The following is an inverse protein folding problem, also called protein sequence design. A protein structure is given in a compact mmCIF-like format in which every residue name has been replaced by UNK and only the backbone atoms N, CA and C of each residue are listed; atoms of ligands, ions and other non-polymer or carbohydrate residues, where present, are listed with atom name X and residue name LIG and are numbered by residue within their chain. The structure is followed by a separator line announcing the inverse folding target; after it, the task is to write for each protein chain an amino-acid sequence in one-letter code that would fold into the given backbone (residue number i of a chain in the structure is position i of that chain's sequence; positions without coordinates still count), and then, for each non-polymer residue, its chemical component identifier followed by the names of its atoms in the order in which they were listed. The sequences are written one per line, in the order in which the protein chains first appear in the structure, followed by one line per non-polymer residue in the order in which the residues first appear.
data_IF_878480620834
#
_entry.id   IF_878480620834
#
_cell.length_a   1.000
_cell.length_b   1.000
_cell.length_c   1.000
_cell.angle_alpha   90.00
_cell.angle_beta   90.00
_cell.angle_gamma   90.00
#
_symmetry.space_group_name_H-M   'P 1'
#
loop_
_entity.id
_entity.type
_entity.pdbx_description
1 polymer ?
#
# COMPACT_ATOMS: atom_id res chain seq x y z
N UNK A 1 17.93 13.37 -22.69
CA UNK A 1 18.42 14.32 -21.50
C UNK A 1 18.98 15.74 -22.44
N UNK A 2 18.48 16.84 -21.55
CA UNK A 2 18.63 18.04 -22.07
C UNK A 2 19.86 18.50 -21.19
N UNK A 3 21.13 18.67 -21.98
CA UNK A 3 22.36 19.40 -20.76
C UNK A 3 22.21 20.55 -21.06
N UNK A 4 22.06 21.45 -20.15
CA UNK A 4 22.30 22.77 -20.45
C UNK A 4 23.42 23.20 -19.36
N UNK A 5 24.47 23.81 -20.27
CA UNK A 5 25.42 24.42 -19.45
C UNK A 5 25.48 25.97 -18.82
N UNK A 6 25.51 25.21 -17.17
CA UNK A 6 24.97 26.46 -16.46
C UNK A 6 26.78 26.37 -15.42
N UNK A 7 26.32 28.22 -15.96
CA UNK A 7 27.89 28.86 -15.37
C UNK A 7 28.47 28.33 -13.46
N UNK A 8 29.05 28.06 -13.30
CA UNK A 8 29.84 27.89 -11.91
C UNK A 8 28.97 28.80 -10.98
N UNK A 9 28.90 29.96 -10.87
CA UNK A 9 28.24 30.65 -9.94
C UNK A 9 26.60 30.26 -9.80
N UNK A 10 25.63 29.92 -10.52
CA UNK A 10 24.51 29.39 -10.86
C UNK A 10 24.24 27.96 -9.90
N UNK A 11 25.88 27.11 -10.18
CA UNK A 11 25.90 26.27 -9.73
C UNK A 11 25.87 26.44 -8.03
N UNK A 12 26.57 26.73 -7.82
CA UNK A 12 27.07 26.98 -6.21
C UNK A 12 25.93 27.97 -5.76
N UNK A 13 24.93 28.65 -6.22
CA UNK A 13 24.03 29.38 -5.63
C UNK A 13 22.63 28.13 -5.30
N UNK A 14 22.07 27.46 -6.40
CA UNK A 14 21.30 26.39 -6.59
C UNK A 14 21.73 25.00 -5.81
N UNK A 15 22.99 24.10 -5.28
CA UNK A 15 23.55 23.42 -4.54
C UNK A 15 22.45 23.40 -3.23
N UNK A 16 22.91 24.32 -2.28
CA UNK A 16 22.17 24.26 -0.76
C UNK A 16 20.37 24.41 -1.17
N UNK A 17 19.91 24.71 -2.37
CA UNK A 17 18.39 24.66 -2.59
C UNK A 17 18.38 23.31 -3.19
N UNK A 18 18.96 22.41 -3.68
CA UNK A 18 18.58 21.23 -4.44
C UNK A 18 18.79 20.03 -3.43
N UNK A 19 19.88 20.49 -2.15
CA UNK A 19 19.65 19.60 -1.12
C UNK A 19 18.14 20.11 -0.51
N UNK A 20 18.14 21.12 0.33
CA UNK A 20 16.85 21.54 0.83
C UNK A 20 15.24 20.98 0.46
N UNK A 21 15.40 20.49 -1.41
CA UNK A 21 14.03 20.53 -2.00
C UNK A 21 14.29 18.99 -1.96
N UNK A 22 15.03 18.14 -2.45
CA UNK A 22 15.19 16.78 -2.13
C UNK A 22 14.85 16.23 -1.10
N UNK A 23 15.83 16.85 0.93
CA UNK A 23 15.25 16.20 1.79
C UNK A 23 13.76 16.77 1.66
N UNK A 24 12.80 17.84 1.46
CA UNK A 24 11.61 18.07 1.76
C UNK A 24 10.67 17.20 0.72
N UNK A 25 11.15 16.42 -0.43
CA UNK A 25 10.59 15.97 -1.15
C UNK A 25 10.47 14.81 -0.38
N UNK A 26 11.41 13.97 -0.35
CA UNK A 26 12.07 12.75 0.43
C UNK A 26 10.73 12.60 2.03
N UNK A 27 10.59 13.49 2.89
CA UNK A 27 9.69 13.74 4.25
C UNK A 27 8.45 14.18 3.49
N UNK A 28 8.02 14.35 2.30
CA UNK A 28 6.84 14.72 2.04
C UNK A 28 6.25 12.92 1.48
N UNK A 29 7.27 12.10 0.61
CA UNK A 29 7.12 10.82 -0.33
C UNK A 29 7.18 10.53 1.24
N UNK A 30 7.92 10.24 2.03
CA UNK A 30 7.74 9.27 3.25
C UNK A 30 6.08 9.15 3.75
N UNK A 31 5.83 10.55 4.46
CA UNK A 31 4.62 10.92 4.75
C UNK A 31 3.54 10.35 3.75
N UNK A 32 3.54 10.95 2.79
CA UNK A 32 2.59 10.17 1.88
C UNK A 32 2.42 8.75 2.00
N UNK A 33 3.55 8.01 1.85
CA UNK A 33 3.71 6.51 1.30
C UNK A 33 3.26 5.83 3.05
N UNK A 34 3.18 6.63 4.12
CA UNK A 34 3.14 6.09 5.33
C UNK A 34 1.89 6.41 5.70
N UNK A 35 1.08 7.46 5.37
CA UNK A 35 -0.83 7.62 5.23
C UNK A 35 -1.32 6.76 4.53
N UNK A 36 -0.74 6.32 3.31
CA UNK A 36 -1.50 5.60 2.25
C UNK A 36 -1.35 3.78 2.99
N UNK A 37 -0.11 4.15 3.13
CA UNK A 37 0.27 2.17 4.11
C UNK A 37 -0.99 2.24 5.27
N UNK A 38 -1.19 3.00 6.22
CA UNK A 38 -2.16 2.99 7.37
C UNK A 38 -3.42 2.51 6.91
N UNK A 39 -3.61 3.80 5.63
CA UNK A 39 -5.25 3.36 5.21
C UNK A 39 -5.13 2.23 4.69
N UNK A 40 -4.80 1.46 4.35
CA UNK A 40 -4.56 0.05 3.37
C UNK A 40 -4.54 -0.92 4.89
N UNK A 41 -4.36 -1.11 5.18
CA UNK A 41 -3.95 -1.62 6.48
C UNK A 41 -5.56 -1.39 7.22
N UNK A 42 -5.88 -0.34 7.24
CA UNK A 42 -7.47 0.34 8.18
C UNK A 42 -8.34 -0.58 7.18
N UNK A 43 -8.13 -1.05 5.96
CA UNK A 43 -8.90 -1.02 4.75
C UNK A 43 -8.78 -3.19 4.73
N UNK A 44 -7.95 -3.55 5.04
CA UNK A 44 -7.37 -5.25 5.56
C UNK A 44 -7.77 -5.30 6.66
N UNK A 45 -7.67 -4.83 7.75
CA UNK A 45 -8.44 -4.73 9.46
C UNK A 45 -10.04 -4.98 9.39
N UNK A 46 -10.29 -4.20 8.46
CA UNK A 46 -12.07 -3.89 8.54
C UNK A 46 -12.90 -5.05 8.26
N UNK A 47 -12.19 -5.93 6.79
CA UNK A 47 -12.18 -7.44 6.47
C UNK A 47 -11.74 -8.58 7.32
N UNK A 48 -11.07 -8.33 8.35
CA UNK A 48 -10.51 -9.18 8.70
C UNK A 48 -11.34 -9.46 10.62
N UNK A 49 -11.64 -8.08 10.91
CA UNK A 49 -13.16 -8.05 11.61
C UNK A 49 -14.38 -8.78 10.95
N UNK A 50 -14.84 -8.37 9.61
CA UNK A 50 -15.74 -8.69 9.36
C UNK A 50 -16.31 -10.29 8.87
N UNK A 51 -14.60 -11.07 8.80
CA UNK A 51 -14.70 -12.51 8.50
C UNK A 51 -14.29 -13.20 9.79
N UNK A 52 -13.37 -12.96 10.39
CA UNK A 52 -13.09 -12.71 11.93
C UNK A 52 -12.07 -13.99 11.62
N UNK A 53 -11.44 -13.88 10.72
CA UNK A 53 -9.61 -14.31 10.17
C UNK A 53 -8.85 -13.35 9.27
N UNK A 54 -7.74 -13.73 9.46
CA UNK A 54 -6.54 -13.13 8.31
C UNK A 54 -7.00 -13.58 6.74
N UNK A 55 -6.45 -12.80 5.91
CA UNK A 55 -6.75 -13.18 4.63
C UNK A 55 -6.10 -14.32 3.92
N UNK A 56 -5.39 -15.26 4.72
CA UNK A 56 -4.24 -16.20 4.05
C UNK A 56 -5.18 -17.26 4.56
N UNK A 57 -5.56 -17.23 5.91
CA UNK A 57 -6.72 -18.30 5.92
C UNK A 57 -8.02 -18.17 5.41
N UNK A 58 -8.66 -16.93 5.52
CA UNK A 58 -9.54 -17.16 4.29
C UNK A 58 -9.49 -17.20 2.87
N UNK A 59 -8.59 -16.97 2.71
CA UNK A 59 -8.02 -17.05 0.82
C UNK A 59 -7.95 -18.77 0.80
N UNK A 60 -7.74 -19.71 1.54
CA UNK A 60 -7.29 -20.88 1.91
C UNK A 60 -8.95 -21.34 1.99
N UNK A 61 -9.51 -21.06 3.36
CA UNK A 61 -10.35 -21.82 3.32
C UNK A 61 -11.37 -21.97 2.50
N UNK A 62 -11.85 -20.56 1.92
CA UNK A 62 -12.88 -20.64 0.22
C UNK A 62 -12.14 -21.16 -0.73
N UNK A 63 -10.95 -21.82 -0.72
CA UNK A 63 -11.01 -22.35 -1.85
C UNK A 63 -10.51 -24.00 -1.45
N UNK A 64 -10.55 -24.63 0.14
CA UNK A 64 -10.36 -25.87 0.29
C UNK A 64 -11.23 -26.58 0.94
N UNK A 65 -12.85 -25.55 1.61
CA UNK A 65 -13.55 -25.95 2.69
C UNK A 65 -15.00 -25.50 1.50
N UNK A 66 -15.65 -26.23 1.33
CA UNK A 66 -16.77 -25.82 0.75
C UNK A 66 -17.95 -26.04 1.72
N UNK A 67 -17.62 -26.44 2.88
CA UNK A 67 -18.73 -26.33 4.24
C UNK A 67 -18.72 -24.56 4.89
N UNK A 68 -17.88 -24.07 4.99
CA UNK A 68 -17.36 -22.81 5.21
C UNK A 68 -17.66 -21.58 3.79
N UNK A 69 -17.24 -22.34 2.47
CA UNK A 69 -18.49 -21.75 1.64
C UNK A 69 -19.98 -21.06 1.85
N UNK A 70 -20.49 -22.66 1.97
CA UNK A 70 -21.85 -22.56 1.71
C UNK A 70 -22.12 -21.80 3.42
N UNK A 71 -21.55 -22.08 4.82
CA UNK A 71 -21.98 -20.96 5.76
C UNK A 71 -21.84 -19.08 5.42
N UNK A 72 -20.71 -18.94 4.39
CA UNK A 72 -21.25 -17.64 4.34
C UNK A 72 -21.91 -17.03 3.15
N UNK A 73 -22.54 -18.05 2.16
CA UNK A 73 -23.23 -17.91 1.28
C UNK A 73 -24.69 -17.73 2.40
N UNK A 74 -24.67 -18.32 3.45
CA UNK A 74 -25.86 -18.90 4.29
C UNK A 74 -26.24 -17.19 5.24
N UNK A 75 -25.30 -16.36 4.85
CA UNK A 75 -25.34 -14.95 6.04
C UNK A 75 -25.45 -14.03 5.08
N UNK A 76 -26.99 -12.98 5.16
CA UNK A 76 -26.50 -11.85 4.36
C UNK A 76 -25.46 -10.93 4.31
N UNK A 77 -24.72 -11.14 5.09
CA UNK A 77 -23.37 -9.95 5.96
C UNK A 77 -22.46 -10.86 4.93
N UNK A 78 -21.90 -11.99 4.60
CA UNK A 78 -21.02 -12.38 4.35
C UNK A 78 -20.69 -12.99 2.63
N UNK A 79 -22.58 -12.51 2.06
CA UNK A 79 -22.47 -13.58 0.82
C UNK A 79 -22.22 -12.83 -0.20
N UNK A 80 -21.66 -11.35 -0.13
CA UNK A 80 -20.80 -11.21 -1.21
C UNK A 80 -19.53 -11.30 -1.21
N UNK A 81 -18.60 -12.12 0.08
CA UNK A 81 -17.41 -13.08 -0.11
C UNK A 81 -16.68 -12.90 -1.56
N UNK A 82 -17.05 -13.19 -2.52
CA UNK A 82 -16.14 -13.26 -3.57
C UNK A 82 -15.23 -11.98 -4.10
N UNK A 83 -16.27 -10.88 -3.82
CA UNK A 83 -16.06 -9.92 -4.10
C UNK A 83 -14.95 -9.09 -3.31
N UNK A 84 -15.69 -9.53 -2.15
CA UNK A 84 -15.04 -8.81 -0.77
C UNK A 84 -13.33 -9.42 -1.40
N UNK A 85 -13.25 -10.46 -1.24
CA UNK A 85 -11.81 -11.55 -1.44
C UNK A 85 -11.26 -10.76 -2.38
N UNK A 86 -11.40 -10.45 -3.67
CA UNK A 86 -10.94 -9.43 -4.60
C UNK A 86 -10.60 -8.02 -4.35
N UNK A 87 -11.26 -7.88 -3.85
CA UNK A 87 -10.77 -6.56 -3.51
C UNK A 87 -9.76 -6.56 -2.14
N UNK A 88 -10.10 -7.66 -1.68
CA UNK A 88 -8.87 -7.72 -0.27
C UNK A 88 -7.63 -8.10 -0.79
N UNK A 89 -7.26 -8.99 -1.80
CA UNK A 89 -6.48 -9.47 -1.99
C UNK A 89 -5.82 -8.16 -2.78
N UNK A 90 -6.44 -7.41 -3.82
CA UNK A 90 -5.89 -5.92 -4.44
C UNK A 90 -5.94 -5.28 -2.94
N UNK A 91 -5.71 -5.04 -2.21
CA UNK A 91 -5.33 -4.04 -1.12
C UNK A 91 -4.13 -5.09 -0.35
N UNK A 92 -4.12 -6.06 -0.39
CA UNK A 92 -2.94 -6.87 0.06
C UNK A 92 -1.81 -6.44 -0.71
N UNK A 93 -1.82 -6.83 -2.12
CA UNK A 93 -0.97 -6.79 -3.25
C UNK A 93 -0.26 -4.74 -3.37
N UNK A 94 -1.39 -3.78 -2.92
CA UNK A 94 -1.22 -2.62 -3.02
C UNK A 94 -0.08 -2.20 -1.86
N UNK A 95 -0.51 -3.09 -0.39
CA UNK A 95 0.30 -2.96 0.77
C UNK A 95 1.36 -2.65 0.48
N UNK A 96 1.68 -4.25 -0.13
CA UNK A 96 3.45 -5.00 -0.40
C UNK A 96 3.99 -3.57 -1.43
N UNK A 97 3.08 -3.29 -2.05
CA UNK A 97 4.09 -2.51 -3.22
C UNK A 97 4.27 -1.09 -2.44
N UNK A 98 3.37 -0.57 -1.53
CA UNK A 98 3.89 0.75 -0.92
C UNK A 98 4.97 0.59 0.52
N UNK A 99 4.74 -0.57 0.90
CA UNK A 99 5.91 -1.15 2.19
C UNK A 99 7.34 -1.03 0.79
N UNK A 100 7.27 -1.90 -0.19
CA UNK A 100 8.60 -1.54 -0.84
C UNK A 100 9.18 -0.05 -1.20
N UNK A 101 7.42 0.80 -1.78
CA UNK A 101 7.95 1.98 -2.13
C UNK A 101 8.92 2.90 -1.15
N UNK A 102 8.27 2.48 -0.09
CA UNK A 102 8.58 3.23 1.16
C UNK A 102 10.29 2.30 1.94
N UNK A 103 10.02 1.38 1.87
CA UNK A 103 11.66 1.12 2.09
C UNK A 103 13.04 1.46 0.94
N UNK A 104 12.42 1.79 -0.06
CA UNK A 104 13.42 2.27 -1.49
C UNK A 104 13.37 3.65 -0.62
N UNK A 105 12.52 4.88 -0.50
CA UNK A 105 12.34 5.84 -0.27
C UNK A 105 13.46 5.79 0.98
N UNK A 106 13.61 5.25 1.66
CA UNK A 106 14.12 4.89 3.65
C UNK A 106 15.89 4.73 2.72
N UNK A 107 15.84 3.79 1.83
CA UNK A 107 17.22 3.77 1.59
C UNK A 107 17.92 4.20 0.19
N UNK A 108 17.07 5.14 0.08
CA UNK A 108 17.75 6.29 -1.12
C UNK A 108 18.61 7.58 -0.59
#
# INVERSE_FOLDING_TARGET
MVTIQVREAYADALEPLDRSVDEALRRLATERAAQRIAELQRKIRDWEEKYHCRYDLFAYRTTTDEGFVSELDSQPATQQWEADLMLWESHMQELDKWLKRLQSILTA
#
